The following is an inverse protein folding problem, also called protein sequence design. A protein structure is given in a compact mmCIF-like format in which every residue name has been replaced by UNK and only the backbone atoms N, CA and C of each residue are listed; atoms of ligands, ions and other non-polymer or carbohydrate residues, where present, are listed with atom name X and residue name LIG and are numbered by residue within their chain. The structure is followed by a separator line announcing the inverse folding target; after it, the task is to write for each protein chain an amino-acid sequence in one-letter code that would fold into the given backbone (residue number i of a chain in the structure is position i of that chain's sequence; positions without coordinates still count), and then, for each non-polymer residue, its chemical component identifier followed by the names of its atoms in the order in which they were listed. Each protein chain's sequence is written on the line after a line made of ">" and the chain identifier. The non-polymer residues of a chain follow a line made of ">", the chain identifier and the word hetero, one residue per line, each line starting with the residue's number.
data_IF_456489690806
#
_entry.id   IF_456489690806
#
_cell.length_a   1.000
_cell.length_b   1.000
_cell.length_c   1.000
_cell.angle_alpha   90.00
_cell.angle_beta   90.00
_cell.angle_gamma   90.00
#
_symmetry.space_group_name_H-M   'P 1'
#
loop_
_entity.id
_entity.type
_entity.pdbx_description
1 polymer ?
#
# COMPACT_ATOMS: atom_id res chain seq x y z
N UNK A 1 -10.70 23.78 1.91
CA UNK A 1 -9.36 23.64 1.17
C UNK A 1 -9.39 22.35 0.37
N UNK A 2 -9.40 22.53 -0.95
CA UNK A 2 -9.71 21.48 -1.86
C UNK A 2 -8.36 21.21 -2.17
N UNK A 3 -8.03 19.93 -2.32
CA UNK A 3 -6.96 19.27 -2.97
C UNK A 3 -7.03 18.73 -4.67
N UNK A 4 -6.33 18.98 -5.35
CA UNK A 4 -6.75 19.65 -6.97
C UNK A 4 -6.68 18.21 -7.60
N UNK A 5 -7.18 17.39 -6.60
CA UNK A 5 -7.47 15.48 -7.03
C UNK A 5 -8.94 15.78 -6.76
N UNK A 6 -9.65 15.35 -8.17
CA UNK A 6 -11.37 15.20 -7.31
C UNK A 6 -11.42 14.10 -6.88
N UNK A 7 -10.32 12.45 -6.71
CA UNK A 7 -10.61 11.81 -6.05
C UNK A 7 -9.45 11.17 -5.54
N UNK A 8 -9.57 10.51 -3.87
CA UNK A 8 -8.11 9.92 -3.85
C UNK A 8 -8.17 8.18 -3.88
N UNK A 9 -6.91 7.78 -4.69
CA UNK A 9 -7.15 6.18 -5.28
C UNK A 9 -6.74 5.56 -4.00
N UNK A 10 -5.60 6.02 -3.65
CA UNK A 10 -4.58 5.05 -2.54
C UNK A 10 -3.92 5.49 -1.32
N UNK A 11 -4.04 5.36 -0.09
CA UNK A 11 -3.78 6.21 0.60
C UNK A 11 -2.98 4.91 1.34
N UNK A 12 -1.59 5.28 2.22
CA UNK A 12 -0.81 4.71 2.47
C UNK A 12 -0.44 5.12 3.91
N UNK A 13 -0.94 4.06 5.02
CA UNK A 13 -0.79 4.38 6.49
C UNK A 13 0.50 3.62 7.04
N UNK A 14 2.02 4.64 6.60
CA UNK A 14 3.38 3.86 7.08
C UNK A 14 3.29 4.22 8.45
N UNK A 15 1.94 3.61 9.36
CA UNK A 15 2.53 3.60 10.64
C UNK A 15 2.10 2.24 11.55
N UNK A 16 2.85 2.08 12.74
CA UNK A 16 1.72 1.21 13.51
C UNK A 16 0.12 0.92 13.51
N UNK A 17 0.10 -0.38 13.41
CA UNK A 17 -1.32 -0.39 13.83
C UNK A 17 -2.53 0.09 13.73
N UNK A 18 -2.14 0.89 12.24
CA UNK A 18 -2.80 1.54 11.12
C UNK A 18 -4.52 0.47 10.75
N UNK A 19 -4.52 -0.75 10.37
CA UNK A 19 -5.18 -1.84 9.59
C UNK A 19 -6.75 -1.34 9.76
N UNK A 20 -7.31 -0.37 11.28
CA UNK A 20 -8.46 -0.06 11.55
C UNK A 20 -8.67 0.80 10.28
N UNK A 21 -7.76 2.01 10.45
CA UNK A 21 -7.88 3.26 9.65
C UNK A 21 -7.78 2.97 8.22
N UNK A 22 -7.11 1.68 7.75
CA UNK A 22 -6.70 1.43 6.41
C UNK A 22 -8.32 0.45 5.65
N UNK A 23 -8.62 -0.55 6.92
CA UNK A 23 -10.81 -1.05 6.42
C UNK A 23 -10.92 0.02 6.14
N UNK A 24 -11.46 0.76 7.29
CA UNK A 24 -12.32 2.01 6.82
C UNK A 24 -12.30 2.78 6.46
N UNK A 25 -11.28 3.55 5.90
CA UNK A 25 -11.03 4.31 4.77
C UNK A 25 -11.37 3.59 3.47
N UNK A 26 -11.07 2.69 3.55
CA UNK A 26 -11.41 2.07 1.54
C UNK A 26 -13.43 2.48 1.44
N UNK A 27 -13.93 2.57 2.35
CA UNK A 27 -15.23 2.85 2.20
C UNK A 27 -15.42 4.48 1.17
N UNK A 28 -14.45 4.87 1.30
CA UNK A 28 -14.52 6.63 0.50
C UNK A 28 -13.37 6.25 -0.53
N UNK A 29 -12.28 5.51 -0.59
CA UNK A 29 -10.97 5.49 -1.46
C UNK A 29 -11.03 4.13 -1.90
N UNK A 30 -10.45 3.62 -3.42
CA UNK A 30 -10.06 2.62 -3.98
C UNK A 30 -9.59 1.75 -3.47
N UNK A 31 -8.50 2.25 -2.49
CA UNK A 31 -7.17 1.16 -1.79
C UNK A 31 -6.59 2.01 -0.99
N UNK A 32 -6.38 0.72 0.16
CA UNK A 32 -5.50 1.38 1.27
C UNK A 32 -4.16 0.39 1.71
N UNK A 33 -3.12 0.73 2.15
CA UNK A 33 -2.09 -0.07 3.18
C UNK A 33 -2.14 0.45 4.39
N UNK A 34 -2.67 -0.14 5.48
CA UNK A 34 -2.51 -0.62 6.83
C UNK A 34 -1.06 -1.54 7.54
N UNK A 35 -0.96 -0.96 8.78
CA UNK A 35 0.00 -2.27 9.42
C UNK A 35 -0.84 -2.81 10.43
N UNK A 36 -0.79 -3.92 10.33
CA UNK A 36 -1.29 -4.93 11.73
C UNK A 36 -0.74 -4.36 13.09
N UNK A 37 0.54 -4.63 12.90
CA UNK A 37 1.65 -4.30 14.36
C UNK A 37 2.35 -3.24 14.25
N UNK A 38 3.17 -3.44 14.86
CA UNK A 38 4.55 -2.81 14.55
C UNK A 38 5.25 -3.07 13.60
N UNK A 39 5.55 -1.82 12.85
CA UNK A 39 7.08 -1.97 11.78
C UNK A 39 7.72 -1.22 12.27
N UNK A 40 9.46 -2.32 11.68
CA UNK A 40 10.42 -1.25 12.04
C UNK A 40 10.78 -0.43 11.24
N UNK A 41 11.20 0.46 11.20
CA UNK A 41 11.92 1.70 10.26
C UNK A 41 12.22 1.12 8.88
N UNK A 42 13.74 0.48 9.33
CA UNK A 42 14.00 -0.29 7.98
C UNK A 42 13.13 -1.16 6.97
N UNK A 43 11.79 -2.04 8.01
CA UNK A 43 10.84 -2.70 7.14
C UNK A 43 10.48 -1.58 6.36
N UNK A 44 9.48 -0.48 6.65
CA UNK A 44 8.57 0.54 6.38
C UNK A 44 9.70 1.37 5.26
N UNK A 45 11.03 1.57 5.10
CA UNK A 45 11.51 2.26 4.44
C UNK A 45 11.77 1.30 3.35
N UNK A 46 12.12 0.29 3.57
CA UNK A 46 12.71 -0.81 2.33
C UNK A 46 11.08 -1.11 1.23
N UNK A 47 9.47 -1.87 2.51
CA UNK A 47 8.83 -2.07 1.30
C UNK A 47 8.07 -1.16 1.06
N UNK A 48 8.22 0.14 2.00
CA UNK A 48 7.62 1.69 0.99
C UNK A 48 8.72 1.74 -0.37
N UNK A 49 9.53 2.11 -0.27
CA UNK A 49 10.72 2.04 -1.31
C UNK A 49 9.90 1.56 -2.87
N UNK A 50 10.12 0.10 -2.59
CA UNK A 50 9.33 -0.84 -3.40
C UNK A 50 8.38 -0.46 -4.08
N UNK A 51 7.51 -0.32 -2.82
CA UNK A 51 6.28 -0.19 -3.32
C UNK A 51 5.97 0.95 -4.61
N UNK A 52 5.93 2.14 -3.49
CA UNK A 52 6.24 3.16 -4.82
C UNK A 52 6.91 3.16 -5.80
N UNK A 53 8.52 2.39 -5.77
CA UNK A 53 9.28 2.32 -7.61
C UNK A 53 8.15 1.27 -8.17
N UNK A 54 7.54 0.43 -7.77
CA UNK A 54 6.39 -0.50 -8.71
C UNK A 54 5.18 0.48 -9.42
N UNK A 55 4.80 1.05 -8.18
CA UNK A 55 3.99 2.26 -8.92
C UNK A 55 3.95 2.93 -9.91
N UNK A 56 5.25 3.52 -9.77
CA UNK A 56 6.13 4.75 -10.66
C UNK A 56 6.42 3.82 -12.05
N UNK A 57 6.82 2.66 -11.87
CA UNK A 57 6.40 2.05 -13.41
C UNK A 57 5.38 1.51 -14.13
N UNK A 58 4.25 2.01 -13.32
CA UNK A 58 2.90 1.81 -13.64
C UNK A 58 2.03 0.37 -13.66
N UNK A 59 2.57 -0.06 -12.51
CA UNK A 59 2.21 -1.89 -12.23
C UNK A 59 1.31 -1.61 -11.39
N UNK A 60 -0.02 -2.38 -11.01
CA UNK A 60 -0.93 -2.33 -10.22
C UNK A 60 -0.85 -2.13 -8.73
N UNK A 61 -1.90 -1.79 -8.09
CA UNK A 61 -1.53 -1.80 -6.69
C UNK A 61 -1.56 -3.36 -6.17
N UNK A 62 -2.21 -4.49 -6.56
CA UNK A 62 -1.65 -5.37 -6.20
C UNK A 62 -0.45 -6.01 -6.34
N UNK A 63 0.68 -5.74 -7.38
CA UNK A 63 1.34 -6.09 -7.90
C UNK A 63 2.70 -5.21 -7.12
N UNK A 64 2.23 -3.99 -7.10
CA UNK A 64 3.29 -3.39 -6.42
C UNK A 64 3.36 -3.68 -5.11
N UNK A 65 2.09 -4.37 -4.52
CA UNK A 65 2.04 -4.70 -2.76
C UNK A 65 3.31 -5.71 -2.38
N UNK A 66 2.82 -6.66 -3.50
CA UNK A 66 3.79 -8.32 -3.89
C UNK A 66 4.58 -8.07 -3.70
N UNK A 67 5.43 -6.67 -4.84
CA UNK A 67 6.92 -6.39 -5.09
C UNK A 67 7.58 -5.46 -3.27
N UNK A 68 6.62 -4.99 -2.67
CA UNK A 68 6.81 -4.68 -1.25
C UNK A 68 7.51 -5.44 -0.37
N UNK A 69 6.57 -6.80 -0.26
CA UNK A 69 6.44 -7.75 0.50
C UNK A 69 8.06 -8.46 0.09
N UNK A 70 7.97 -8.69 -1.43
CA UNK A 70 9.24 -9.69 -1.64
C UNK A 70 10.33 -8.69 -1.80
N UNK A 71 10.54 -7.61 -1.40
CA UNK A 71 11.91 -6.81 -1.02
C UNK A 71 11.67 -6.71 0.50
N UNK A 72 11.11 -7.24 0.95
CA UNK A 72 11.40 -7.12 2.84
C UNK A 72 12.41 -8.97 2.70
N UNK A 73 11.48 -10.08 2.22
CA UNK A 73 11.80 -11.61 1.85
C UNK A 73 13.26 -11.26 1.58
N UNK A 74 13.82 -10.64 0.40
CA UNK A 74 15.11 -10.60 -0.28
C UNK A 74 15.91 -10.11 0.83
N UNK A 75 15.46 -9.08 1.92
CA UNK A 75 16.36 -8.54 2.71
C UNK A 75 16.39 -9.05 3.59
N UNK A 76 15.85 -10.09 3.90
CA UNK A 76 15.73 -11.19 5.36
C UNK A 76 15.26 -10.40 6.62
N UNK A 77 14.17 -9.29 6.11
CA UNK A 77 13.64 -8.36 7.01
C UNK A 77 12.12 -9.30 7.53
N UNK A 78 11.62 -10.05 8.91
CA UNK A 78 10.49 -10.61 8.61
C UNK A 78 9.67 -10.12 9.11
N UNK A 79 9.13 -8.96 8.59
CA UNK A 79 7.49 -8.00 8.74
C UNK A 79 7.34 -7.97 7.26
N UNK A 80 7.23 -8.96 6.36
CA UNK A 80 6.55 -8.73 5.26
C UNK A 80 4.86 -9.54 5.29
N UNK A 81 4.46 -9.94 6.45
CA UNK A 81 3.20 -9.66 6.93
C UNK A 81 2.74 -8.99 7.48
N UNK A 82 3.22 -7.49 8.16
CA UNK A 82 3.11 -6.41 8.88
C UNK A 82 1.54 -5.49 7.75
N UNK A 83 2.26 -5.11 6.78
CA UNK A 83 1.60 -4.63 5.55
C UNK A 83 0.44 -5.53 5.21
N UNK A 84 -0.90 -4.82 5.25
CA UNK A 84 -1.88 -5.28 4.38
C UNK A 84 -2.32 -4.55 3.91
N UNK A 85 -3.53 -5.10 2.21
CA UNK A 85 -3.67 -4.38 1.25
C UNK A 85 -4.92 -4.43 1.55
N UNK A 86 -5.82 -3.40 2.03
CA UNK A 86 -7.47 -2.98 1.92
C UNK A 86 -8.13 -2.12 0.72
N UNK A 87 -8.86 -3.28 0.01
CA UNK A 87 -9.93 -2.71 -1.25
C UNK A 87 -11.08 -2.40 -1.08
N UNK A 88 -12.08 -1.10 -1.33
CA UNK A 88 -12.86 -1.24 -1.80
C UNK A 88 -13.70 -2.43 -2.54
N UNK A 89 -15.27 -2.60 -1.83
CA UNK A 89 -15.57 -3.85 -2.64
C UNK A 89 -15.84 -3.50 -3.66
N UNK A 90 -15.95 -4.20 -4.98
CA UNK A 90 -16.24 -4.66 -6.17
C UNK A 90 -15.19 -3.92 -7.35
N UNK A 91 -14.10 -3.97 -6.56
CA UNK A 91 -12.63 -3.68 -7.28
C UNK A 91 -11.99 -4.51 -7.41
N UNK A 92 -10.91 -4.51 -7.87
CA UNK A 92 -10.04 -5.84 -8.30
C UNK A 92 -8.30 -4.98 -8.26
N UNK A 93 -7.46 -5.35 -7.46
CA UNK A 93 -6.81 -4.45 -6.92
C UNK A 93 -5.54 -4.69 -8.18
N UNK A 94 -5.81 -6.03 -9.24
CA UNK A 94 -4.77 -6.03 -10.16
C UNK A 94 -5.33 -4.99 -11.08
N UNK A 95 -6.23 -4.05 -11.51
CA UNK A 95 -6.95 -3.54 -12.39
C UNK A 95 -6.29 -2.20 -11.53
N UNK A 96 -6.22 -1.58 -10.37
CA UNK A 96 -5.99 -0.56 -9.63
C UNK A 96 -4.99 -0.32 -10.33
N UNK A 97 -4.59 0.53 -11.58
CA UNK A 97 -2.98 1.86 -11.83
C UNK A 97 -3.52 2.99 -11.16
N UNK A 98 -2.22 3.41 -10.68
CA UNK A 98 -1.92 4.46 -10.15
C UNK A 98 -1.23 5.64 -10.96
N UNK A 99 -0.22 5.33 -11.60
CA UNK A 99 0.73 5.92 -12.67
C UNK A 99 0.11 5.58 -13.74
N UNK A 100 -0.24 6.20 -14.69
CA UNK A 100 0.18 5.75 -16.09
C UNK A 100 1.63 6.14 -16.54
N UNK A 101 2.45 5.57 -17.40
CA UNK A 101 3.60 5.75 -17.62
C UNK A 101 3.73 6.82 -18.74
#
# INVERSE_FOLDING_TARGET
>A
MMSTSDEIKLVFFNTCFSYGQAQEVVQHVDAAIGMTTTIGDEAARVFAAQFYSAIGFGLSVKKAFEQGKAALMLEGIPEEDTPELYVRDGLDPNELIIVKP
#
